data_IF_579385924983
#
_entry.id   IF_579385924983
#
_cell.length_a   1.000
_cell.length_b   1.000
_cell.length_c   1.000
_cell.angle_alpha   90.00
_cell.angle_beta   90.00
_cell.angle_gamma   90.00
#
_symmetry.space_group_name_H-M   'P 1'
#
loop_
_entity.id
_entity.type
_entity.pdbx_description
1 polymer ?
#
# COMPACT_ATOMS: atom_id res chain seq x y z
N UNK A 1 19.45 18.95 28.23
CA UNK A 1 20.10 17.73 27.34
C UNK A 1 18.85 16.93 26.81
N UNK A 2 18.24 16.68 25.82
CA UNK A 2 16.72 15.96 25.33
C UNK A 2 16.92 14.41 25.86
N UNK A 3 16.30 13.61 26.30
CA UNK A 3 16.24 12.34 26.66
C UNK A 3 16.29 11.65 25.15
N UNK A 4 16.76 10.94 24.82
CA UNK A 4 17.01 9.75 23.62
C UNK A 4 15.04 9.24 23.34
N UNK A 5 14.68 9.61 22.32
CA UNK A 5 13.30 8.56 22.22
C UNK A 5 13.38 7.36 21.91
N UNK A 6 12.58 7.05 22.71
CA UNK A 6 12.65 5.86 22.87
C UNK A 6 11.88 4.96 21.41
N UNK A 7 11.85 3.93 21.21
CA UNK A 7 11.25 3.44 19.69
C UNK A 7 9.73 2.95 19.96
N UNK A 8 9.69 2.78 21.57
CA UNK A 8 8.43 2.57 21.80
C UNK A 8 7.25 3.77 21.59
N UNK A 9 7.98 5.01 21.51
CA UNK A 9 7.22 6.02 21.48
C UNK A 9 6.51 6.70 20.58
N UNK A 10 6.84 6.18 19.06
CA UNK A 10 5.78 6.23 17.86
C UNK A 10 5.09 4.83 17.79
N UNK A 11 4.85 3.76 18.87
CA UNK A 11 4.34 2.81 18.38
C UNK A 11 2.39 3.42 18.79
N UNK A 12 2.35 3.94 19.49
CA UNK A 12 0.98 4.34 19.33
C UNK A 12 0.31 5.07 18.40
N UNK A 13 1.43 6.39 18.41
CA UNK A 13 0.72 6.62 16.22
C UNK A 13 0.83 5.82 15.63
N UNK A 14 1.51 4.60 15.44
CA UNK A 14 1.62 4.22 14.32
C UNK A 14 0.23 3.38 14.51
N UNK A 15 -0.12 2.93 15.55
CA UNK A 15 -1.15 2.02 15.69
C UNK A 15 -2.40 2.57 15.29
N UNK A 16 -2.87 4.35 15.64
CA UNK A 16 -3.36 4.88 15.54
C UNK A 16 -3.74 5.19 13.76
N UNK A 17 -2.45 4.97 13.02
CA UNK A 17 -2.36 5.66 11.70
C UNK A 17 -3.05 4.17 10.85
N UNK A 18 -2.69 3.03 11.82
CA UNK A 18 -2.92 2.28 10.23
C UNK A 18 -4.34 1.61 10.62
N UNK A 19 -4.72 1.47 12.17
CA UNK A 19 -5.80 1.45 12.01
C UNK A 19 -7.03 2.42 11.22
N UNK A 20 -6.98 3.59 11.22
CA UNK A 20 -7.35 4.48 9.99
C UNK A 20 -7.46 4.09 8.56
N UNK A 21 -6.03 3.39 8.33
CA UNK A 21 -5.82 3.13 6.84
C UNK A 21 -6.83 1.95 6.72
N UNK A 22 -6.77 1.18 7.66
CA UNK A 22 -7.62 -0.21 7.13
C UNK A 22 -9.03 0.20 7.21
N UNK A 23 -9.66 1.51 7.91
CA UNK A 23 -10.96 2.03 7.75
C UNK A 23 -11.60 2.51 6.15
N UNK A 24 -9.97 3.29 6.19
CA UNK A 24 -10.54 3.45 4.86
C UNK A 24 -9.90 3.01 3.52
N UNK A 25 -9.15 1.31 3.85
CA UNK A 25 -8.62 0.27 2.83
C UNK A 25 -10.37 -0.46 2.69
N UNK A 26 -11.04 -0.82 3.64
CA UNK A 26 -12.47 -1.29 3.68
C UNK A 26 -13.03 -0.64 3.39
N UNK A 27 -13.41 0.91 3.21
CA UNK A 27 -14.48 1.74 2.72
C UNK A 27 -14.14 1.49 1.28
N UNK A 28 -12.59 2.04 0.88
CA UNK A 28 -12.09 1.71 -0.67
C UNK A 28 -13.18 -0.23 -1.49
N UNK A 29 -12.36 -1.02 -0.66
CA UNK A 29 -12.84 -2.37 -0.84
C UNK A 29 -14.82 -2.22 -1.28
N UNK A 30 -15.37 -1.43 -0.56
CA UNK A 30 -16.83 -1.04 -0.49
C UNK A 30 -16.77 -0.57 -2.05
N UNK A 31 -16.47 0.95 -1.90
CA UNK A 31 -16.73 1.34 -3.26
C UNK A 31 -16.30 0.51 -4.48
N UNK A 32 -15.17 0.24 -4.37
CA UNK A 32 -15.02 -0.83 -5.77
C UNK A 32 -15.81 -1.85 -5.99
N UNK A 33 -16.81 -2.74 -4.96
CA UNK A 33 -17.72 -3.33 -5.46
C UNK A 33 -18.98 -3.10 -5.82
N UNK A 34 -19.15 -1.27 -5.40
CA UNK A 34 -20.38 -0.99 -5.61
C UNK A 34 -19.98 -0.31 -7.19
N UNK A 35 -18.74 0.19 -7.43
CA UNK A 35 -18.30 0.50 -8.74
C UNK A 35 -19.02 2.52 -8.46
N UNK A 36 -18.06 2.35 -6.98
CA UNK A 36 -18.09 4.21 -7.12
C UNK A 36 -17.52 4.75 -7.01
N UNK A 37 -16.93 4.70 -8.07
CA UNK A 37 -15.93 6.00 -8.26
C UNK A 37 -15.54 6.84 -8.28
N UNK A 38 -16.97 7.95 -7.57
CA UNK A 38 -16.19 9.65 -7.09
C UNK A 38 -15.80 9.02 -5.83
N UNK A 39 -16.62 8.47 -5.03
CA UNK A 39 -16.18 8.37 -3.74
C UNK A 39 -14.58 7.53 -3.54
N UNK A 40 -14.46 6.51 -4.59
CA UNK A 40 -13.16 6.15 -4.67
C UNK A 40 -12.18 7.01 -4.37
N UNK A 41 -11.90 7.84 -5.85
CA UNK A 41 -11.33 9.04 -5.90
C UNK A 41 -11.32 9.73 -5.26
N UNK A 42 -12.29 9.98 -3.98
CA UNK A 42 -12.17 10.95 -3.02
C UNK A 42 -11.37 10.31 -1.84
N UNK A 43 -11.26 9.01 -1.94
CA UNK A 43 -10.04 8.56 -0.39
C UNK A 43 -9.03 8.41 -0.91
N UNK A 44 -8.58 8.70 -2.29
CA UNK A 44 -6.96 8.32 -2.68
C UNK A 44 -6.19 10.22 -1.74
N UNK A 45 -6.63 11.40 -1.84
CA UNK A 45 -5.85 12.05 -0.50
C UNK A 45 -5.48 11.56 0.76
N UNK A 46 -6.50 11.08 1.25
CA UNK A 46 -6.19 10.55 2.86
C UNK A 46 -5.81 9.59 2.46
N UNK A 47 -5.40 8.46 1.82
CA UNK A 47 -5.12 7.27 1.84
C UNK A 47 -3.24 7.73 1.39
N UNK A 48 -3.29 8.50 0.94
CA UNK A 48 -1.86 9.00 0.74
C UNK A 48 -1.07 10.01 1.90
N UNK A 49 -1.87 10.32 2.93
CA UNK A 49 -1.38 11.12 3.66
C UNK A 49 -1.08 10.12 4.96
N UNK A 50 -2.13 9.14 5.02
CA UNK A 50 -2.28 7.69 5.89
C UNK A 50 -0.30 7.37 5.73
N UNK A 51 -0.13 6.90 4.50
CA UNK A 51 0.87 6.05 4.07
C UNK A 51 1.97 7.05 4.29
N UNK A 52 2.25 8.23 3.76
CA UNK A 52 3.26 9.19 4.59
C UNK A 52 3.27 9.61 5.65
N UNK A 53 2.12 9.60 6.46
CA UNK A 53 2.48 9.66 8.17
C UNK A 53 2.99 8.55 8.49
N UNK A 54 2.67 7.27 8.27
CA UNK A 54 3.11 6.33 8.67
C UNK A 54 4.47 5.78 8.19
N UNK A 55 5.12 5.92 7.28
CA UNK A 55 6.53 6.24 6.64
C UNK A 55 7.43 7.59 7.84
N UNK A 56 6.71 8.17 7.80
CA UNK A 56 7.50 8.89 8.85
C UNK A 56 7.77 8.46 10.38
N UNK A 57 6.69 8.08 10.48
CA UNK A 57 6.68 7.33 12.39
C UNK A 57 7.53 6.36 12.50
N UNK A 58 7.68 5.39 11.09
CA UNK A 58 8.23 4.19 11.25
C UNK A 58 9.50 4.92 11.52
N UNK A 59 10.20 5.55 10.01
CA UNK A 59 11.72 6.32 10.04
C UNK A 59 11.97 6.97 11.40
N UNK A 60 11.15 7.16 12.36
CA UNK A 60 11.41 7.74 13.52
C UNK A 60 11.84 6.72 14.64
N UNK A 61 10.81 6.06 14.53
CA UNK A 61 11.15 4.35 14.96
C UNK A 61 12.81 4.02 14.87
N UNK A 62 12.88 3.71 13.54
CA UNK A 62 14.52 3.11 13.15
C UNK A 62 15.39 3.94 13.63
N UNK A 63 15.17 5.41 13.64
CA UNK A 63 16.18 6.07 13.82
C UNK A 63 16.17 6.19 15.80
N UNK A 64 15.37 6.16 16.53
CA UNK A 64 15.67 5.41 17.82
C UNK A 64 16.08 4.50 18.29
N UNK A 65 15.96 3.01 17.51
CA UNK A 65 16.64 2.05 17.24
C UNK A 65 17.91 2.18 17.23
N UNK A 66 18.20 2.84 15.74
CA UNK A 66 20.00 3.02 15.88
C UNK A 66 20.40 3.73 17.22
N UNK A 67 19.95 4.87 17.45
CA UNK A 67 20.37 5.64 18.37
C UNK A 67 20.68 5.01 20.13
N UNK A 68 19.86 3.83 20.41
CA UNK A 68 19.78 2.96 21.18
C UNK A 68 20.84 1.98 20.99
N UNK A 69 21.43 2.04 19.62
CA UNK A 69 22.34 0.53 19.70
C UNK A 69 21.80 -0.53 18.80
N UNK A 70 20.87 -0.32 18.54
CA UNK A 70 19.98 -1.61 17.29
C UNK A 70 19.80 -1.51 16.15
N UNK A 71 19.92 -2.41 15.80
CA UNK A 71 19.64 -1.77 13.80
C UNK A 71 18.44 -1.23 13.55
N UNK A 72 18.76 -0.28 12.09
CA UNK A 72 17.38 0.15 12.32
C UNK A 72 16.78 -0.45 11.03
N UNK A 73 16.06 -1.08 11.42
CA UNK A 73 15.11 -1.76 10.53
C UNK A 73 14.09 -2.54 11.37
N UNK A 74 13.22 -3.52 11.10
CA UNK A 74 12.30 -3.97 11.75
C UNK A 74 12.88 -5.13 12.74
N UNK A 75 14.04 -5.81 12.24
CA UNK A 75 14.29 -6.47 13.29
C UNK A 75 15.17 -6.43 14.24
N UNK A 76 15.10 -5.34 14.17
CA UNK A 76 15.72 -4.65 15.44
C UNK A 76 15.02 -4.29 16.41
N UNK A 77 13.62 -4.09 16.11
CA UNK A 77 12.60 -3.80 17.46
C UNK A 77 12.36 -5.26 17.95
N UNK A 78 12.60 -6.27 17.14
CA UNK A 78 12.44 -7.61 18.21
C UNK A 78 13.84 -7.63 19.13
N UNK A 79 14.99 -7.52 18.96
CA UNK A 79 16.42 -7.21 19.59
C UNK A 79 16.24 -6.04 21.01
N UNK A 80 15.62 -4.91 20.54
CA UNK A 80 15.12 -3.81 21.42
C UNK A 80 14.41 -4.41 22.53
N UNK A 81 13.19 -5.09 22.17
CA UNK A 81 11.89 -5.50 22.86
C UNK A 81 12.48 -6.32 23.71
N UNK A 82 13.35 -7.51 23.33
CA UNK A 82 14.00 -8.44 24.30
C UNK A 82 14.61 -7.53 25.58
N UNK A 83 15.39 -6.69 25.16
CA UNK A 83 16.54 -6.55 25.99
C UNK A 83 15.74 -5.59 26.78
N UNK A 84 14.49 -4.98 26.41
CA UNK A 84 13.69 -3.76 27.52
C UNK A 84 12.74 -4.92 28.25
N UNK A 85 12.61 -5.70 27.75
CA UNK A 85 11.42 -6.59 28.84
C UNK A 85 9.98 -6.15 29.17
N UNK A 86 9.30 -5.38 28.47
CA UNK A 86 8.30 -4.38 28.31
C UNK A 86 7.23 -5.06 27.64
N UNK A 87 6.57 -5.67 28.68
CA UNK A 87 4.97 -6.69 27.83
C UNK A 87 4.57 -5.33 26.93
N UNK A 88 4.33 -4.26 27.77
CA UNK A 88 3.27 -3.18 26.75
C UNK A 88 3.92 -3.19 25.46
N UNK A 89 5.21 -2.74 25.18
CA UNK A 89 5.59 -2.39 24.41
C UNK A 89 4.99 -3.51 23.48
N UNK A 90 5.96 -4.91 23.92
CA UNK A 90 6.18 -6.05 23.05
C UNK A 90 4.41 -5.97 22.35
N UNK A 91 3.46 -5.89 23.50
CA UNK A 91 1.67 -6.24 22.81
C UNK A 91 1.47 -4.73 21.78
N UNK A 92 2.21 -3.98 21.78
CA UNK A 92 1.89 -2.82 20.77
C UNK A 92 2.43 -3.37 19.51
N UNK A 93 3.80 -3.61 20.03
CA UNK A 93 4.35 -4.14 18.45
C UNK A 93 3.66 -5.34 17.77
N UNK A 94 2.78 -6.40 18.83
CA UNK A 94 2.73 -7.80 17.72
C UNK A 94 1.53 -6.98 16.99
N UNK A 95 0.25 -6.29 17.85
CA UNK A 95 -0.48 -5.56 17.44
C UNK A 95 -0.24 -4.70 15.90
N UNK A 96 0.60 -3.82 15.67
CA UNK A 96 1.24 -3.17 15.16
C UNK A 96 1.25 -3.74 13.51
N UNK A 97 2.60 -5.37 13.67
CA UNK A 97 2.37 -6.55 12.81
C UNK A 97 0.92 -6.96 12.53
N UNK A 98 0.09 -7.09 13.13
CA UNK A 98 -1.44 -7.85 12.52
C UNK A 98 -1.74 -6.67 11.99
N UNK A 99 -1.75 -5.92 12.35
CA UNK A 99 -2.87 -4.79 11.78
C UNK A 99 -1.84 -4.17 10.35
N UNK A 100 -0.83 -4.55 9.76
CA UNK A 100 -0.07 -3.97 8.98
C UNK A 100 -0.04 -5.41 8.01
N UNK A 101 -0.49 -6.77 8.30
CA UNK A 101 -0.11 -7.86 7.96
C UNK A 101 -2.16 -7.67 6.95
N UNK A 102 -2.91 -6.75 7.72
CA UNK A 102 -4.06 -7.00 7.40
C UNK A 102 -4.59 -6.21 6.48
N UNK A 103 -3.52 -4.85 6.74
CA UNK A 103 -3.56 -3.83 5.74
C UNK A 103 -3.07 -3.95 4.07
N UNK A 104 -1.86 -4.66 4.08
CA UNK A 104 -1.39 -5.11 3.10
C UNK A 104 -2.28 -6.09 2.07
N UNK A 105 -2.74 -7.27 3.08
CA UNK A 105 -3.92 -7.76 2.17
C UNK A 105 -4.81 -7.04 1.39
N UNK A 106 -5.44 -6.33 2.56
CA UNK A 106 -6.49 -5.66 2.00
C UNK A 106 -6.20 -4.57 0.63
N UNK A 107 -5.13 -4.36 1.13
CA UNK A 107 -5.19 -3.59 0.07
C UNK A 107 -4.53 -4.38 -1.59
N UNK A 108 -3.87 -5.60 -0.68
CA UNK A 108 -3.21 -6.55 -2.22
C UNK A 108 -5.09 -6.79 -2.97
N UNK A 109 -5.98 -6.60 -2.19
CA UNK A 109 -7.08 -7.76 -2.53
C UNK A 109 -7.94 -6.48 -3.06
N UNK A 110 -7.47 -4.90 -3.02
CA UNK A 110 -7.97 -3.98 -3.75
C UNK A 110 -7.29 -3.75 -4.38
N UNK A 111 -6.32 -3.62 -4.85
CA UNK A 111 -5.51 -3.96 -6.07
C UNK A 111 -5.94 -5.04 -7.02
N UNK A 112 -6.20 -5.63 -6.93
CA UNK A 112 -7.17 -6.86 -7.89
C UNK A 112 -8.41 -6.60 -8.02
N UNK A 113 -9.75 -6.22 -7.20
CA UNK A 113 -10.73 -5.59 -8.01
C UNK A 113 -10.10 -4.64 -8.92
N UNK A 114 -9.50 -3.19 -8.24
CA UNK A 114 -9.28 -2.63 -9.55
C UNK A 114 -8.58 -2.93 -10.63
N UNK A 115 -7.99 -4.17 -10.81
CA UNK A 115 -7.38 -4.49 -12.18
C UNK A 115 -9.05 -5.48 -13.17
N UNK A 116 -9.62 -5.84 -11.86
CA UNK A 116 -11.13 -6.46 -12.72
C UNK A 116 -11.83 -5.47 -13.16
N UNK A 117 -12.17 -4.38 -12.34
CA UNK A 117 -13.04 -3.41 -12.93
C UNK A 117 -12.31 -2.56 -14.15
N UNK A 118 -11.00 -2.20 -14.10
CA UNK A 118 -10.32 -2.04 -15.42
C UNK A 118 -10.19 -2.65 -16.72
N UNK A 119 -10.21 -4.40 -16.24
CA UNK A 119 -10.54 -5.19 -17.63
C UNK A 119 -11.49 -4.81 -18.01
N UNK A 120 -12.58 -5.16 -17.16
CA UNK A 120 -14.48 -5.07 -17.79
C UNK A 120 -14.67 -3.79 -18.32
N UNK A 121 -13.74 -2.76 -17.94
CA UNK A 121 -14.03 -1.67 -18.79
C UNK A 121 -13.41 -1.55 -20.24
N UNK A 122 -12.34 -2.16 -20.19
CA UNK A 122 -11.68 -2.06 -21.67
C UNK A 122 -12.46 -2.62 -22.18
N UNK A 123 -12.99 -4.13 -21.78
CA UNK A 123 -13.50 -5.20 -22.75
C UNK A 123 -14.65 -4.28 -23.38
N UNK A 124 -15.31 -3.84 -22.96
CA UNK A 124 -16.40 -3.03 -22.83
C UNK A 124 -16.42 -2.43 -23.67
N UNK A 125 -15.37 -1.37 -23.77
CA UNK A 125 -14.81 -0.43 -24.88
C UNK A 125 -14.86 -0.84 -26.15
N UNK A 126 -13.78 -2.09 -25.90
CA UNK A 126 -13.32 -3.03 -27.12
C UNK A 126 -14.75 -3.33 -28.13
N UNK A 127 -16.19 -3.86 -27.05
CA UNK A 127 -16.92 -4.54 -28.18
C UNK A 127 -17.54 -3.03 -28.41
N UNK A 128 -17.90 -2.34 -28.17
CA UNK A 128 -18.57 -1.14 -28.71
C UNK A 128 -17.87 -0.23 -29.59
N UNK A 129 -16.42 -0.70 -29.53
CA UNK A 129 -15.92 0.21 -30.73
C UNK A 129 -16.15 -0.37 -32.00
N UNK A 130 -15.83 -0.21 -33.09
CA UNK A 130 -16.12 -0.43 -34.42
C UNK A 130 -14.75 -1.01 -35.07
N UNK A 131 -15.12 -2.08 -35.52
CA UNK A 131 -13.83 -3.14 -36.12
C UNK A 131 -13.20 -2.62 -37.00
N UNK A 132 -11.84 -2.34 -35.88
CA UNK A 132 -10.95 -1.43 -36.51
C UNK A 132 -9.92 -2.89 -36.20
N UNK A 133 -8.86 -2.44 -37.82
CA UNK A 133 -8.38 -3.77 -37.98
C UNK A 133 -6.34 -2.92 -37.33
N UNK A 134 -6.45 -1.87 -36.40
CA UNK A 134 -4.90 -1.66 -36.22
C UNK A 134 -4.94 -2.50 -35.27
N UNK A 135 -3.90 -2.89 -35.59
CA UNK A 135 -3.36 -3.98 -33.99
C UNK A 135 -2.27 -2.84 -33.31
N UNK A 136 -1.84 -2.71 -32.18
CA UNK A 136 -1.09 -2.01 -31.86
C UNK A 136 -0.59 -2.78 -30.47
N UNK A 137 0.27 -3.23 -30.05
CA UNK A 137 0.74 -4.40 -29.69
C UNK A 137 0.43 -3.99 -28.07
N UNK A 138 0.50 -3.95 -27.72
CA UNK A 138 0.61 -3.45 -26.43
C UNK A 138 1.72 -3.29 -25.91
N UNK A 139 2.06 -3.14 -26.63
CA UNK A 139 3.37 -2.51 -25.91
C UNK A 139 3.54 -1.90 -27.08
N UNK A 140 3.40 -2.22 -27.33
CA UNK A 140 3.21 -1.76 -27.60
C UNK A 140 3.52 -1.51 -28.20
N UNK A 141 3.41 -1.81 -28.89
CA UNK A 141 3.57 -1.68 -29.46
C UNK A 141 2.87 -2.01 -29.92
N UNK A 142 2.60 -1.97 -31.37
CA UNK A 142 2.59 -2.31 -32.00
C UNK A 142 2.57 -3.01 -32.77
N UNK A 143 2.02 -3.15 -33.51
CA UNK A 143 2.58 -3.86 -33.93
C UNK A 143 2.13 -4.16 -35.02
N UNK A 144 1.90 -3.64 -35.41
CA UNK A 144 1.82 -3.70 -36.59
C UNK A 144 1.70 -3.87 -36.87
N UNK A 145 1.52 -4.41 -37.66
CA UNK A 145 1.83 -3.97 -37.88
C UNK A 145 2.80 -4.02 -38.24
N UNK A 146 2.28 -4.70 -38.17
CA UNK A 146 3.36 -4.59 -38.43
C UNK A 146 3.96 -4.40 -38.06
N UNK A 147 3.99 -4.93 -38.26
CA UNK A 147 4.07 -5.30 -37.97
C UNK A 147 4.67 -5.43 -38.06
N UNK A 148 4.95 -4.88 -38.31
CA UNK A 148 5.39 -5.18 -37.69
C UNK A 148 5.94 -5.18 -37.44
N UNK A 149 5.76 -5.30 -37.70
CA UNK A 149 6.15 -5.47 -37.40
C UNK A 149 6.49 -5.24 -37.04
N UNK A 150 6.36 -5.39 -37.06
CA UNK A 150 6.91 -5.20 -37.11
C UNK A 150 6.68 -5.39 -36.18
N UNK A 151 6.30 -5.33 -36.11
CA UNK A 151 6.74 -5.30 -36.15
C UNK A 151 7.00 -5.29 -35.25
N UNK A 152 6.88 -5.01 -35.97
CA UNK A 152 6.92 -5.31 -35.14
C UNK A 152 7.42 -5.43 -35.20
N UNK A 153 7.53 -5.38 -35.30
CA UNK A 153 7.54 -5.75 -34.58
C UNK A 153 7.98 -5.63 -34.31
N UNK A 154 7.41 -5.68 -34.24
CA UNK A 154 7.32 -5.67 -33.66
C UNK A 154 7.45 -5.74 -33.21
#
# INVERSE_FOLDING_TARGET
>A
MMAAVSPKHSLQAELSKISELLEVLKQEQQDLVAADIDHLTSLTPHKSTLVNEMASLASARHRALAEAGFPAMELGMESWLEAQHDDAANFLWQQLLDQTRAAKELNRLNGVLINKHLGHTQGALQALRPQQTTVYGPSGMTTGGTTRRGFIAG
#
